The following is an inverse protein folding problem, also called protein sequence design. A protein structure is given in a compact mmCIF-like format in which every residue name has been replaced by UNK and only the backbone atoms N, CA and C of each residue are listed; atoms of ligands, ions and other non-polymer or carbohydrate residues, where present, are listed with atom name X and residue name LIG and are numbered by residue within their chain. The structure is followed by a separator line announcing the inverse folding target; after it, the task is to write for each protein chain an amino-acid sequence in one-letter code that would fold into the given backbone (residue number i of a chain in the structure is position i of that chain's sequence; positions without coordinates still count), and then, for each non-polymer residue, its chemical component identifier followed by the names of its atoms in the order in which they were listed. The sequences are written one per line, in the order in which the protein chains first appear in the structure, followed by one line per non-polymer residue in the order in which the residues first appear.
data_IF_852199873256
#
_entry.id   IF_852199873256
#
_cell.length_a   1.000
_cell.length_b   1.000
_cell.length_c   1.000
_cell.angle_alpha   90.00
_cell.angle_beta   90.00
_cell.angle_gamma   90.00
#
_symmetry.space_group_name_H-M   'P 1'
#
loop_
_entity.id
_entity.type
_entity.pdbx_description
1 polymer ?
#
# COMPACT_ATOMS: atom_id res chain seq x y z
N UNK A 1 -36.33 -8.01 -64.95
CA UNK A 1 -35.47 -8.69 -64.53
C UNK A 1 -34.96 -7.61 -63.50
N UNK A 2 -34.51 -7.51 -61.94
CA UNK A 2 -34.09 -7.26 -61.39
C UNK A 2 -34.60 -7.71 -59.91
N UNK A 3 -34.47 -8.99 -58.93
CA UNK A 3 -35.18 -9.26 -57.68
C UNK A 3 -34.34 -8.50 -56.77
N UNK A 4 -35.15 -7.29 -55.83
CA UNK A 4 -34.84 -6.74 -54.94
C UNK A 4 -34.90 -7.47 -53.42
N UNK A 5 -33.83 -8.26 -52.94
CA UNK A 5 -34.44 -9.56 -51.62
C UNK A 5 -34.02 -7.96 -50.87
N UNK A 6 -34.64 -8.28 -49.39
CA UNK A 6 -35.42 -7.30 -48.38
C UNK A 6 -34.54 -8.57 -47.49
N UNK A 7 -33.48 -8.16 -46.95
CA UNK A 7 -32.49 -8.77 -45.65
C UNK A 7 -33.40 -7.98 -44.60
N UNK A 8 -34.06 -8.81 -44.12
CA UNK A 8 -34.63 -8.01 -41.79
C UNK A 8 -33.73 -8.76 -41.20
N UNK A 9 -32.36 -8.30 -40.85
CA UNK A 9 -31.69 -9.05 -39.81
C UNK A 9 -32.81 -8.35 -38.69
N UNK A 10 -32.94 -9.63 -37.80
CA UNK A 10 -33.56 -9.52 -36.56
C UNK A 10 -32.54 -9.69 -35.75
N UNK A 11 -32.25 -8.91 -35.23
CA UNK A 11 -31.26 -8.85 -33.77
C UNK A 11 -31.87 -8.87 -32.91
N UNK A 12 -32.04 -10.43 -32.20
CA UNK A 12 -32.35 -10.97 -30.54
C UNK A 12 -30.83 -10.23 -29.76
N UNK A 13 -31.09 -9.80 -29.39
CA UNK A 13 -30.67 -8.86 -28.10
C UNK A 13 -30.84 -10.49 -26.81
N UNK A 14 -29.70 -10.90 -26.75
CA UNK A 14 -30.35 -11.74 -25.68
C UNK A 14 -29.66 -11.03 -24.36
N UNK A 15 -30.39 -10.14 -23.66
CA UNK A 15 -30.03 -9.62 -22.47
C UNK A 15 -29.80 -10.57 -21.12
N UNK A 16 -28.11 -11.03 -21.39
CA UNK A 16 -28.42 -11.62 -19.99
C UNK A 16 -28.38 -10.63 -19.08
N UNK A 17 -29.17 -10.82 -18.13
CA UNK A 17 -29.05 -10.24 -16.28
C UNK A 17 -28.00 -10.89 -16.02
N UNK A 18 -26.92 -11.12 -15.76
CA UNK A 18 -25.71 -11.42 -15.11
C UNK A 18 -25.55 -10.06 -13.94
N UNK A 19 -26.61 -10.59 -12.87
CA UNK A 19 -26.12 -9.85 -11.72
C UNK A 19 -24.82 -9.57 -10.95
N UNK A 20 -23.89 -9.05 -11.74
CA UNK A 20 -23.04 -9.17 -11.08
C UNK A 20 -23.10 -8.32 -9.95
N UNK A 21 -22.90 -9.25 -8.94
CA UNK A 21 -23.11 -9.62 -7.25
C UNK A 21 -21.91 -8.35 -6.95
N UNK A 22 -22.11 -7.11 -7.04
CA UNK A 22 -21.07 -5.77 -7.01
C UNK A 22 -20.25 -6.21 -5.28
N UNK A 23 -19.12 -6.87 -5.40
CA UNK A 23 -18.13 -6.95 -4.34
C UNK A 23 -17.74 -5.41 -4.20
N UNK A 24 -17.72 -4.97 -3.08
CA UNK A 24 -17.90 -3.78 -3.07
C UNK A 24 -16.92 -2.82 -3.34
N UNK A 25 -16.62 -1.68 -3.19
CA UNK A 25 -15.69 -0.48 -3.86
C UNK A 25 -13.72 -0.64 -3.22
N UNK A 26 -13.66 -0.76 -3.62
CA UNK A 26 -11.89 -1.03 -3.15
C UNK A 26 -11.65 0.33 -2.54
N UNK A 27 -11.03 0.12 -1.49
CA UNK A 27 -10.26 1.13 -0.66
C UNK A 27 -9.16 2.21 -1.61
N UNK A 28 -9.59 3.62 -1.36
CA UNK A 28 -8.68 4.40 -1.78
C UNK A 28 -7.52 4.88 -0.95
N UNK A 29 -6.03 5.01 -1.33
CA UNK A 29 -5.02 5.90 -0.70
C UNK A 29 -4.91 7.23 -1.00
N UNK A 30 -5.10 7.68 -0.35
CA UNK A 30 -5.96 9.41 -0.70
C UNK A 30 -4.98 10.13 -0.36
N UNK A 31 -3.71 9.89 0.48
CA UNK A 31 -2.24 10.43 1.10
C UNK A 31 -1.44 9.57 1.15
N UNK A 32 -0.31 9.93 1.04
CA UNK A 32 0.87 8.81 1.25
C UNK A 32 2.14 9.57 0.95
N UNK A 33 3.11 9.25 1.65
CA UNK A 33 4.29 9.95 2.05
C UNK A 33 5.43 9.55 2.93
N UNK A 34 6.59 9.17 2.87
CA UNK A 34 7.65 8.64 3.46
C UNK A 34 9.59 8.86 2.91
N UNK A 35 9.89 9.29 3.74
CA UNK A 35 11.39 9.77 3.41
C UNK A 35 11.71 9.04 2.91
N UNK A 36 12.66 9.09 2.01
CA UNK A 36 13.03 8.01 0.99
C UNK A 36 14.89 7.92 1.33
N UNK A 37 15.45 8.48 2.66
CA UNK A 37 16.53 8.80 2.90
C UNK A 37 16.63 8.73 4.56
N UNK A 38 17.32 7.51 5.37
CA UNK A 38 17.29 7.69 7.12
C UNK A 38 18.46 7.47 7.28
N UNK A 39 19.18 7.71 8.42
CA UNK A 39 20.35 6.70 9.49
C UNK A 39 20.09 5.74 9.77
N UNK A 40 20.64 4.46 9.80
CA UNK A 40 20.94 3.57 10.55
C UNK A 40 20.61 3.24 11.89
N UNK A 41 19.58 3.11 12.36
CA UNK A 41 18.78 3.06 13.77
C UNK A 41 17.54 3.99 13.87
N UNK A 42 16.88 4.96 12.84
CA UNK A 42 16.12 5.79 12.58
C UNK A 42 14.82 4.85 12.36
N UNK A 43 13.73 5.45 12.96
CA UNK A 43 12.55 4.85 12.50
C UNK A 43 12.06 5.32 11.28
N UNK A 44 11.67 4.51 10.38
CA UNK A 44 11.23 4.96 8.85
C UNK A 44 9.85 4.58 9.11
N UNK A 45 9.12 6.01 8.92
CA UNK A 45 7.28 6.29 9.03
C UNK A 45 7.18 6.26 7.69
N UNK A 46 6.10 5.99 7.07
CA UNK A 46 5.46 5.84 6.34
C UNK A 46 3.85 6.45 6.54
N UNK A 47 3.31 7.60 5.99
CA UNK A 47 2.26 8.19 6.39
C UNK A 47 1.35 8.25 5.25
N UNK A 48 -0.04 7.95 5.79
CA UNK A 48 -1.00 7.41 4.85
C UNK A 48 -2.39 7.84 5.29
N UNK A 49 -3.55 8.27 3.96
CA UNK A 49 -4.64 8.37 4.08
C UNK A 49 -5.41 7.62 3.60
N UNK A 50 -6.34 7.24 3.92
CA UNK A 50 -7.31 6.23 2.74
C UNK A 50 -8.70 6.23 3.35
N UNK A 51 -9.88 6.32 2.25
CA UNK A 51 -11.22 6.10 2.27
C UNK A 51 -11.56 4.80 1.65
N UNK A 52 -12.36 4.52 2.39
CA UNK A 52 -13.47 2.95 1.59
C UNK A 52 -14.66 3.68 1.76
N UNK A 53 -15.69 3.56 0.60
CA UNK A 53 -16.88 4.19 0.27
C UNK A 53 -17.82 3.11 1.10
N UNK A 54 -17.59 1.58 1.45
CA UNK A 54 -18.52 0.62 2.15
C UNK A 54 -17.94 0.65 3.37
N UNK A 55 -16.47 1.39 3.96
CA UNK A 55 -16.41 0.99 5.32
C UNK A 55 -16.30 0.29 6.08
N UNK A 56 -15.71 -0.95 5.64
CA UNK A 56 -14.92 -2.00 5.58
C UNK A 56 -13.44 -2.52 5.17
N UNK A 57 -12.86 -1.43 5.49
CA UNK A 57 -11.13 -1.90 5.71
C UNK A 57 -10.97 -2.34 7.03
N UNK A 58 -9.93 -4.08 6.55
CA UNK A 58 -9.56 -4.00 7.66
C UNK A 58 -7.86 -4.63 7.72
N UNK A 59 -7.21 -4.17 6.85
CA UNK A 59 -5.79 -4.49 7.02
C UNK A 59 -4.78 -3.53 5.98
N UNK A 60 -3.51 -3.48 6.11
CA UNK A 60 -2.84 -2.80 5.38
C UNK A 60 -1.77 -4.03 5.17
N UNK A 61 -1.72 -4.73 3.63
CA UNK A 61 -0.76 -5.84 3.54
C UNK A 61 0.24 -4.75 3.37
N UNK A 62 2.17 -5.30 3.56
CA UNK A 62 3.20 -4.52 3.15
C UNK A 62 4.17 -5.79 2.67
N UNK A 63 5.49 -5.17 2.12
CA UNK A 63 5.91 -6.14 1.23
C UNK A 63 7.31 -5.41 1.13
N UNK A 64 8.06 -5.94 2.00
CA UNK A 64 9.50 -5.29 1.37
C UNK A 64 10.80 -6.21 0.87
N UNK A 65 11.44 -5.49 -0.17
CA UNK A 65 12.02 -6.13 -1.10
C UNK A 65 13.76 -5.34 -0.62
N UNK A 66 14.92 -6.04 -0.62
CA UNK A 66 16.18 -5.61 -0.12
C UNK A 66 16.94 -5.51 -1.00
N UNK A 67 17.59 -4.72 -1.68
CA UNK A 67 18.66 -4.89 -2.38
C UNK A 67 19.71 -6.07 -1.86
N UNK A 68 20.13 -7.06 -3.08
CA UNK A 68 21.07 -8.01 -2.71
C UNK A 68 20.60 -9.11 -1.99
N UNK A 69 19.42 -8.59 -1.11
CA UNK A 69 19.01 -9.80 -0.20
C UNK A 69 17.59 -10.53 -0.72
N UNK A 70 17.17 -9.53 -1.31
CA UNK A 70 15.45 -9.92 -2.03
C UNK A 70 14.25 -9.50 -1.38
N UNK A 71 13.59 -10.50 -1.04
CA UNK A 71 11.83 -10.17 -0.77
C UNK A 71 11.79 -10.47 0.79
N UNK A 72 11.10 -9.95 1.50
CA UNK A 72 10.61 -10.40 3.37
C UNK A 72 9.40 -11.27 3.10
N UNK A 73 9.13 -12.09 3.58
CA UNK A 73 7.74 -12.25 3.60
C UNK A 73 6.79 -10.70 3.85
N UNK A 74 5.79 -11.15 3.38
CA UNK A 74 4.66 -9.85 3.37
C UNK A 74 4.21 -9.76 4.80
N UNK A 75 3.75 -8.59 5.66
CA UNK A 75 3.56 -8.20 6.69
C UNK A 75 1.92 -7.60 6.57
N UNK A 76 1.63 -8.30 7.60
CA UNK A 76 -0.50 -7.78 7.67
C UNK A 76 -0.69 -6.71 8.82
N UNK A 77 -0.79 -6.01 8.78
CA UNK A 77 -1.17 -4.72 9.74
C UNK A 77 -2.69 -4.39 9.80
N UNK A 78 -3.42 -5.06 10.86
CA UNK A 78 -4.96 -4.89 11.29
C UNK A 78 -4.84 -3.57 11.09
N UNK A 79 -6.18 -2.96 10.54
CA UNK A 79 -6.84 -1.79 11.26
C UNK A 79 -7.34 -1.92 12.46
N UNK A 80 -7.81 -0.94 13.19
CA UNK A 80 -8.17 -1.14 14.71
C UNK A 80 -9.56 -0.31 14.27
N UNK A 81 -10.86 -0.99 15.27
CA UNK A 81 -12.46 -0.92 15.32
C UNK A 81 -12.05 0.82 14.96
N UNK A 82 -12.81 1.41 14.32
CA UNK A 82 -13.23 3.18 13.79
C UNK A 82 -12.13 3.23 12.51
N UNK A 83 -11.43 2.78 12.03
CA UNK A 83 -10.46 3.29 11.25
C UNK A 83 -10.54 2.35 9.69
N UNK A 84 -12.40 1.74 9.56
CA UNK A 84 -12.67 0.89 8.63
C UNK A 84 -13.02 1.73 7.27
N UNK A 85 -13.92 2.88 7.42
CA UNK A 85 -14.23 3.95 6.65
C UNK A 85 -13.24 5.09 6.21
N UNK A 86 -12.68 5.47 7.08
CA UNK A 86 -11.65 6.42 6.79
C UNK A 86 -10.62 6.36 8.04
N UNK A 87 -9.12 6.52 7.48
CA UNK A 87 -8.04 7.09 8.34
C UNK A 87 -7.09 7.64 8.02
N UNK A 88 -6.20 8.21 8.81
CA UNK A 88 -5.02 8.92 8.82
C UNK A 88 -4.18 8.60 9.49
N UNK A 89 -2.98 8.42 9.61
CA UNK A 89 -1.96 8.06 10.28
C UNK A 89 -0.55 7.55 9.79
N UNK A 90 0.22 7.16 10.47
CA UNK A 90 1.40 6.22 9.82
C UNK A 90 1.48 4.58 10.31
N UNK A 91 1.87 3.78 9.10
CA UNK A 91 2.58 2.31 9.84
C UNK A 91 4.42 3.03 9.91
N UNK A 92 4.98 2.24 10.51
CA UNK A 92 6.69 2.30 10.93
C UNK A 92 7.37 1.06 10.89
N UNK A 93 8.63 1.06 10.04
CA UNK A 93 9.88 -0.32 10.32
C UNK A 93 10.44 0.45 11.73
N UNK A 94 11.11 -0.39 12.33
CA UNK A 94 11.95 -0.43 12.83
C UNK A 94 13.38 -0.82 12.52
N UNK A 95 14.12 0.39 12.49
CA UNK A 95 15.66 -0.25 11.99
C UNK A 95 16.59 -0.26 12.55
N UNK A 96 16.55 0.00 13.98
CA UNK A 96 17.09 -0.68 15.55
C UNK A 96 17.67 -2.01 15.12
N UNK A 97 18.79 -2.04 14.68
CA UNK A 97 19.70 -3.35 14.61
C UNK A 97 21.34 -2.63 15.11
N UNK A 98 22.26 -3.78 15.68
CA UNK A 98 23.56 -3.44 16.15
C UNK A 98 24.80 -3.38 15.12
N UNK A 99 24.13 -2.95 13.72
CA UNK A 99 24.15 -3.03 12.49
C UNK A 99 24.42 -2.05 11.65
N UNK A 100 25.15 -1.54 11.32
CA UNK A 100 24.94 -0.50 9.96
C UNK A 100 24.99 -0.48 8.65
N UNK A 101 23.53 -0.36 8.19
CA UNK A 101 22.84 -0.15 7.01
C UNK A 101 23.26 0.03 5.65
N UNK A 102 24.13 1.20 6.05
CA UNK A 102 24.73 1.99 5.17
C UNK A 102 25.17 1.56 3.79
N UNK A 103 24.36 2.24 2.76
CA UNK A 103 24.32 1.85 1.28
C UNK A 103 23.48 0.51 1.13
N UNK A 104 22.70 0.05 2.33
CA UNK A 104 21.56 -0.67 1.87
C UNK A 104 20.01 0.25 1.23
N UNK A 105 19.49 -0.69 0.35
CA UNK A 105 17.99 -0.04 -0.14
C UNK A 105 17.19 -0.74 0.21
N UNK A 106 16.31 -0.27 0.53
CA UNK A 106 14.51 -0.84 0.50
C UNK A 106 13.64 -0.31 -0.81
N UNK A 107 13.01 -1.53 -0.91
CA UNK A 107 11.69 -1.01 -1.40
C UNK A 107 10.25 -1.56 -0.98
N UNK A 108 9.54 -1.16 -0.35
CA UNK A 108 7.86 -1.19 0.41
C UNK A 108 7.14 -0.78 -0.48
N UNK A 109 6.24 -2.06 -0.51
CA UNK A 109 5.16 -2.28 -1.54
C UNK A 109 4.00 -2.55 -0.34
N UNK A 110 3.10 -1.40 -0.63
CA UNK A 110 1.58 -1.24 0.05
C UNK A 110 0.30 -1.50 -0.58
N UNK A 111 -0.55 -2.42 0.33
CA UNK A 111 -1.85 -2.45 -0.50
C UNK A 111 -2.90 -2.31 0.86
N UNK A 112 -3.84 -1.49 0.67
CA UNK A 112 -4.94 -1.46 2.24
C UNK A 112 -6.03 -2.51 0.88
N UNK A 113 -6.71 -3.51 2.20
CA UNK A 113 -7.47 -4.22 1.84
C UNK A 113 -9.24 -4.25 2.65
N UNK A 114 -10.08 -4.12 1.90
CA UNK A 114 -11.40 -4.35 2.59
C UNK A 114 -11.87 -5.75 3.11
N UNK A 115 -12.80 -6.17 3.48
CA UNK A 115 -13.52 -7.22 4.18
C UNK A 115 -13.90 -8.80 3.19
N UNK A 116 -13.96 -8.50 2.33
CA UNK A 116 -14.11 -9.37 1.18
C UNK A 116 -12.84 -9.59 -0.03
N UNK A 117 -11.92 -8.77 0.54
CA UNK A 117 -10.48 -8.93 -0.73
C UNK A 117 -10.19 -8.25 -1.57
N UNK A 118 -11.41 -6.65 -1.66
CA UNK A 118 -10.64 -5.74 -3.11
C UNK A 118 -9.68 -5.26 -2.05
N UNK A 119 -8.44 -4.78 -2.93
CA UNK A 119 -7.55 -4.21 -2.36
C UNK A 119 -7.39 -2.64 -3.51
N UNK A 120 -6.91 -1.79 -2.56
CA UNK A 120 -6.32 -0.39 -3.14
C UNK A 120 -5.68 -0.93 -4.33
N UNK A 121 -5.19 0.58 -5.33
CA UNK A 121 -3.84 0.11 -5.85
C UNK A 121 -2.29 0.22 -5.14
N UNK A 122 -1.63 -0.87 -5.17
CA UNK A 122 -0.35 -0.75 -4.83
C UNK A 122 0.23 0.96 -4.72
N UNK A 123 1.39 1.39 -3.54
CA UNK A 123 1.64 2.39 -3.77
C UNK A 123 3.36 2.05 -3.36
N UNK A 124 3.95 2.30 -3.53
CA UNK A 124 5.83 2.22 -3.45
C UNK A 124 6.37 3.64 -2.83
N UNK A 125 7.23 2.88 -1.93
CA UNK A 125 8.46 3.79 -1.20
C UNK A 125 9.57 3.20 -1.36
N UNK A 126 10.61 3.64 -2.07
CA UNK A 126 11.86 3.96 -1.91
C UNK A 126 12.35 4.33 -0.26
N UNK A 127 13.40 3.51 0.13
CA UNK A 127 14.32 3.94 1.09
C UNK A 127 15.73 3.43 0.98
N UNK A 128 16.81 4.62 1.22
CA UNK A 128 18.38 4.26 1.36
C UNK A 128 18.76 4.64 2.76
N UNK A 129 19.72 3.84 3.20
CA UNK A 129 20.48 3.61 4.32
C UNK A 129 21.31 4.78 4.30
N UNK A 130 21.54 5.86 4.77
CA UNK A 130 22.19 7.08 4.33
C UNK A 130 22.95 7.99 5.74
N UNK A 131 23.37 8.89 5.77
CA UNK A 131 23.55 10.21 6.69
C UNK A 131 22.42 11.51 6.99
N UNK A 132 21.89 11.29 6.08
CA UNK A 132 20.82 12.44 6.12
C UNK A 132 19.36 11.79 7.31
N UNK A 133 19.71 13.14 7.94
CA UNK A 133 18.72 13.30 9.10
C UNK A 133 16.89 13.13 8.63
N UNK A 134 16.57 12.10 10.12
CA UNK A 134 14.79 12.49 9.64
C UNK A 134 14.74 13.60 9.20
N UNK A 135 13.41 14.45 8.24
CA UNK A 135 12.94 15.69 7.81
C UNK A 135 11.40 15.78 8.67
N UNK A 136 10.80 16.91 9.39
CA UNK A 136 10.05 16.92 9.73
C UNK A 136 9.04 17.09 8.90
N UNK A 137 7.52 16.64 8.98
CA UNK A 137 6.48 16.87 7.86
C UNK A 137 6.57 18.06 8.27
N UNK A 138 5.77 18.48 6.54
CA UNK A 138 5.27 20.06 6.28
C UNK A 138 4.04 20.11 7.62
N UNK A 139 4.34 21.38 8.53
CA UNK A 139 3.59 22.04 9.30
C UNK A 139 1.80 21.31 9.10
N UNK A 140 1.35 21.22 7.87
CA UNK A 140 -0.32 21.65 7.69
C UNK A 140 -0.46 19.96 7.52
N UNK A 141 0.37 19.42 7.69
CA UNK A 141 0.31 17.45 7.67
C UNK A 141 0.00 16.69 8.68
N UNK A 142 0.70 17.24 9.81
CA UNK A 142 1.38 16.46 10.83
C UNK A 142 0.02 16.11 11.81
N UNK A 143 -0.89 16.60 11.81
CA UNK A 143 -2.24 16.95 13.20
C UNK A 143 -2.89 15.11 13.06
N UNK A 144 -3.43 15.14 11.74
CA UNK A 144 -4.27 13.63 11.67
C UNK A 144 -2.80 12.48 11.20
N UNK A 145 -1.97 12.90 10.93
CA UNK A 145 -0.69 11.72 10.69
C UNK A 145 0.18 11.54 11.74
N UNK A 146 0.22 12.27 12.74
CA UNK A 146 0.94 11.99 13.63
C UNK A 146 0.11 10.56 14.96
N UNK A 147 -0.53 9.64 14.12
CA UNK A 147 -0.94 8.49 14.78
C UNK A 147 -0.29 7.28 14.45
N UNK A 148 0.30 6.73 14.94
CA UNK A 148 0.85 5.18 14.55
C UNK A 148 -0.28 4.06 14.53
N UNK A 149 -0.20 3.51 13.44
CA UNK A 149 -1.71 2.48 13.10
C UNK A 149 -1.22 1.40 13.50
N UNK A 150 0.05 0.70 13.10
CA UNK A 150 1.25 -0.77 13.32
C UNK A 150 2.56 -0.80 12.98
N UNK A 151 3.27 -1.35 13.57
CA UNK A 151 4.56 -1.74 12.80
C UNK A 151 4.72 -2.39 11.54
N UNK A 152 5.88 -2.43 10.97
CA UNK A 152 5.73 -3.39 9.77
C UNK A 152 6.69 -4.32 10.57
N UNK A 153 6.34 -5.58 10.95
CA UNK A 153 6.99 -6.50 11.77
C UNK A 153 7.69 -7.88 10.93
N UNK A 154 8.87 -6.96 10.58
CA UNK A 154 10.40 -7.66 9.90
C UNK A 154 11.21 -7.50 10.52
N UNK A 155 12.19 -8.46 10.57
CA UNK A 155 13.61 -7.87 11.05
C UNK A 155 14.35 -7.78 9.49
N UNK A 156 15.14 -6.43 10.00
CA UNK A 156 16.26 -6.49 8.71
C UNK A 156 17.32 -6.78 8.99
N UNK A 157 18.05 -7.53 7.74
CA UNK A 157 19.38 -8.65 8.25
C UNK A 157 20.26 -7.80 6.80
N UNK A 158 21.50 -7.97 6.82
CA UNK A 158 22.49 -7.24 6.42
C UNK A 158 22.44 -8.21 5.05
N UNK A 159 22.74 -7.76 4.00
CA UNK A 159 22.78 -8.77 2.71
C UNK A 159 24.04 -9.36 3.06
N UNK A 160 24.13 -10.50 2.33
CA UNK A 160 25.58 -11.36 2.66
C UNK A 160 26.71 -11.00 1.84
N UNK A 161 27.82 -10.61 2.29
CA UNK A 161 29.11 -9.85 1.77
C UNK A 161 29.36 -10.42 0.20
N UNK A 162 29.28 -9.77 -0.86
CA UNK A 162 30.13 -10.31 -2.36
C UNK A 162 29.29 -9.88 -3.46
N UNK A 163 28.69 -8.83 -3.30
CA UNK A 163 28.22 -8.29 -4.39
C UNK A 163 28.92 -6.94 -5.03
#
# INVERSE_FOLDING_TARGET
MKNMVFVISTFFFLTSLGHAQTRGSPPTITFSYAQEKIRSGDIWRIYLSADDPDGDMTRIVSAIEQTGRGRYPADIIRLKKGMEGRFSGYIYLLTTSFRDFWGVTLTLTLTIEDRVGNSSGPIVFPLEFNSEPIKPLPPDTEKDLNRPIGAIGIELTRPPYGL
#
